data_IF_157624676345
#
_entry.id   IF_157624676345
#
_cell.length_a   1.000
_cell.length_b   1.000
_cell.length_c   1.000
_cell.angle_alpha   90.00
_cell.angle_beta   90.00
_cell.angle_gamma   90.00
#
_symmetry.space_group_name_H-M   'P 1'
#
loop_
_entity.id
_entity.type
_entity.pdbx_description
1 polymer ?
#
# COMPACT_ATOMS: atom_id res chain seq x y z
N UNK A 1 -6.15 -22.88 -16.69
CA UNK A 1 -4.97 -22.07 -16.19
C UNK A 1 -4.16 -23.01 -15.85
N UNK A 2 -2.77 -23.03 -16.83
CA UNK A 2 -1.76 -23.83 -15.58
C UNK A 2 -1.56 -23.52 -14.55
N UNK A 3 -1.53 -24.42 -13.55
CA UNK A 3 -1.53 -23.89 -12.54
C UNK A 3 0.40 -23.96 -12.22
N UNK A 4 0.71 -22.40 -11.48
CA UNK A 4 1.80 -22.38 -11.11
C UNK A 4 2.67 -23.34 -10.73
N UNK A 5 3.89 -23.76 -11.36
CA UNK A 5 4.71 -24.79 -10.91
C UNK A 5 5.76 -24.69 -9.53
N UNK A 6 6.27 -23.57 -9.96
CA UNK A 6 7.24 -23.35 -8.90
C UNK A 6 7.18 -21.56 -8.54
N UNK A 7 7.03 -21.23 -7.67
CA UNK A 7 7.13 -20.12 -6.69
C UNK A 7 8.47 -19.59 -6.15
N UNK A 8 8.89 -18.06 -6.37
CA UNK A 8 10.04 -17.32 -5.73
C UNK A 8 9.17 -16.76 -4.96
N UNK A 9 9.91 -16.65 -3.09
CA UNK A 9 9.29 -15.90 -2.23
C UNK A 9 10.41 -15.00 -1.72
N UNK A 10 10.14 -13.58 -2.29
CA UNK A 10 10.62 -12.73 -2.44
C UNK A 10 10.81 -11.65 -1.04
N UNK A 11 10.58 -12.40 -0.16
CA UNK A 11 10.20 -12.14 1.17
C UNK A 11 11.09 -12.51 2.10
N UNK A 12 10.68 -12.65 3.40
CA UNK A 12 11.09 -13.39 5.02
C UNK A 12 10.63 -13.50 5.73
N UNK A 13 10.81 -14.07 7.14
CA UNK A 13 9.84 -13.67 8.07
C UNK A 13 8.55 -14.46 8.08
N UNK A 14 7.95 -14.15 8.74
CA UNK A 14 6.19 -14.60 8.95
C UNK A 14 5.63 -14.48 7.29
N UNK A 15 5.69 -13.81 6.83
CA UNK A 15 5.19 -13.42 5.17
C UNK A 15 5.03 -14.25 4.70
N UNK A 16 7.02 -14.87 4.40
CA UNK A 16 7.78 -15.91 3.56
C UNK A 16 7.10 -17.23 3.81
N UNK A 17 6.85 -17.21 5.22
CA UNK A 17 6.43 -18.46 5.75
C UNK A 17 4.37 -19.14 5.53
N UNK A 18 3.85 -17.70 5.49
CA UNK A 18 2.17 -17.53 4.89
C UNK A 18 2.33 -18.20 4.17
N UNK A 19 3.30 -17.57 2.85
CA UNK A 19 2.83 -17.61 1.12
C UNK A 19 3.40 -19.39 1.31
N UNK A 20 4.59 -19.63 1.86
CA UNK A 20 4.85 -21.08 1.84
C UNK A 20 4.30 -22.19 2.18
N UNK A 21 3.14 -21.53 3.46
CA UNK A 21 2.34 -22.85 3.42
C UNK A 21 1.01 -22.67 2.27
N UNK A 22 0.41 -21.35 1.59
CA UNK A 22 -0.40 -21.54 1.01
C UNK A 22 -0.03 -22.21 -0.58
N UNK A 23 1.24 -22.07 -0.92
CA UNK A 23 2.05 -22.95 -1.97
C UNK A 23 1.50 -24.27 -1.73
N UNK A 24 1.96 -24.88 -0.81
CA UNK A 24 2.28 -26.16 -0.19
C UNK A 24 0.67 -26.91 -0.05
N UNK A 25 -0.39 -25.76 0.38
CA UNK A 25 -1.35 -26.59 0.06
C UNK A 25 -2.25 -26.64 -1.09
N UNK A 26 -1.91 -25.55 -1.98
CA UNK A 26 -2.02 -25.86 -3.94
C UNK A 26 -1.06 -26.78 -4.53
N UNK A 27 -0.08 -27.23 -3.73
CA UNK A 27 0.91 -28.25 -4.77
C UNK A 27 2.12 -27.48 -5.50
N UNK A 28 1.86 -26.37 -5.10
CA UNK A 28 2.91 -25.56 -5.87
C UNK A 28 4.30 -25.62 -4.82
N UNK A 29 5.47 -25.98 -5.53
CA UNK A 29 6.34 -25.44 -5.15
C UNK A 29 7.01 -24.45 -4.83
N UNK A 30 7.72 -24.26 -3.96
CA UNK A 30 8.64 -22.69 -3.29
C UNK A 30 9.83 -22.47 -3.14
N UNK A 31 10.59 -21.76 -3.79
CA UNK A 31 11.91 -21.14 -3.32
C UNK A 31 12.47 -19.95 -2.51
N UNK A 32 12.63 -20.32 -1.45
CA UNK A 32 12.81 -19.14 -0.21
C UNK A 32 13.72 -18.46 -0.41
N UNK A 33 14.08 -17.30 -0.49
CA UNK A 33 15.75 -16.61 -0.74
C UNK A 33 15.67 -16.14 0.89
N UNK A 34 17.23 -16.05 1.03
CA UNK A 34 17.69 -15.43 2.16
C UNK A 34 18.99 -14.61 2.01
N UNK A 35 18.94 -13.95 3.20
CA UNK A 35 20.16 -13.06 3.54
C UNK A 35 21.40 -13.86 4.19
N UNK A 36 22.50 -13.89 4.44
CA UNK A 36 23.09 -14.68 5.21
C UNK A 36 23.05 -15.31 6.81
N UNK A 37 22.46 -13.67 7.24
CA UNK A 37 21.62 -14.37 8.86
C UNK A 37 20.66 -14.50 8.81
N UNK A 38 19.48 -14.52 7.75
CA UNK A 38 18.27 -15.67 7.66
C UNK A 38 18.48 -16.82 7.34
N UNK A 39 19.24 -17.58 7.43
CA UNK A 39 20.21 -18.83 6.83
C UNK A 39 19.00 -19.91 7.34
N UNK A 40 18.85 -19.50 9.04
CA UNK A 40 18.53 -20.35 9.57
C UNK A 40 17.08 -20.41 9.77
N UNK A 41 15.95 -19.39 9.17
CA UNK A 41 14.64 -19.19 9.79
C UNK A 41 13.97 -20.20 9.11
N UNK A 42 12.68 -20.11 9.61
CA UNK A 42 11.49 -21.14 9.64
C UNK A 42 11.05 -21.84 7.97
N UNK A 43 11.14 -20.09 6.97
CA UNK A 43 10.48 -20.15 5.64
C UNK A 43 11.89 -20.95 4.75
N UNK A 44 12.57 -20.45 5.32
CA UNK A 44 14.32 -21.02 4.78
C UNK A 44 14.54 -22.51 4.70
N UNK A 45 13.82 -23.27 6.19
CA UNK A 45 14.01 -24.50 5.89
C UNK A 45 13.02 -25.39 5.73
N UNK A 46 11.91 -25.19 5.47
CA UNK A 46 10.65 -25.49 5.32
C UNK A 46 10.36 -25.06 3.44
N UNK A 47 11.15 -24.77 2.82
CA UNK A 47 11.09 -24.25 0.97
C UNK A 47 11.61 -25.87 0.40
N UNK A 48 11.16 -25.65 -0.52
CA UNK A 48 11.77 -26.53 -1.25
C UNK A 48 12.95 -26.61 -1.62
N UNK A 49 13.11 -25.38 -2.35
CA UNK A 49 15.02 -24.87 -2.48
C UNK A 49 14.84 -23.56 -1.82
N UNK A 50 16.41 -23.82 -1.49
CA UNK A 50 16.66 -21.63 -0.96
C UNK A 50 18.01 -21.90 -1.27
N UNK A 51 17.57 -20.01 -1.57
CA UNK A 51 19.41 -19.09 -2.49
C UNK A 51 19.52 -18.21 -1.14
N UNK A 52 20.78 -17.86 -0.99
CA UNK A 52 21.23 -16.72 -0.60
C UNK A 52 21.64 -15.64 -1.22
N UNK A 53 20.76 -14.52 -1.12
CA UNK A 53 20.72 -13.69 -2.12
C UNK A 53 21.78 -12.40 -1.26
N UNK A 54 22.42 -12.51 -0.58
CA UNK A 54 23.84 -11.42 -0.15
C UNK A 54 23.47 -11.43 1.04
N UNK A 55 24.39 -10.42 1.67
CA UNK A 55 24.74 -10.21 2.81
C UNK A 55 23.40 -9.77 4.04
N UNK A 56 23.57 -9.48 5.31
CA UNK A 56 22.72 -8.36 6.03
C UNK A 56 21.87 -7.33 5.72
N UNK A 57 22.47 -6.40 5.12
CA UNK A 57 22.24 -5.44 4.49
C UNK A 57 20.58 -5.78 3.54
N UNK A 58 19.31 -5.36 4.05
CA UNK A 58 18.54 -5.17 2.81
C UNK A 58 18.41 -4.83 1.36
N UNK A 59 19.36 -3.67 1.50
CA UNK A 59 19.85 -2.58 0.58
C UNK A 59 20.67 -3.98 -0.64
N UNK A 60 21.66 -4.61 -0.17
CA UNK A 60 22.25 -6.07 -0.97
C UNK A 60 22.07 -7.34 -0.95
N UNK A 61 20.91 -6.93 -0.34
CA UNK A 61 19.84 -8.45 -0.54
C UNK A 61 18.27 -8.34 -0.80
N UNK A 62 17.61 -8.17 0.24
CA UNK A 62 15.60 -8.45 -0.14
C UNK A 62 15.60 -7.21 -1.56
N UNK A 63 16.07 -6.17 -0.93
CA UNK A 63 16.23 -5.16 -1.93
C UNK A 63 16.65 -5.06 -3.48
N UNK A 64 17.56 -5.79 -3.47
CA UNK A 64 18.98 -5.87 -4.97
C UNK A 64 17.75 -6.91 -6.01
N UNK A 65 17.01 -6.00 -6.94
CA UNK A 65 16.06 -6.67 -7.96
C UNK A 65 16.67 -7.49 -8.68
N UNK A 66 17.91 -7.14 -8.91
CA UNK A 66 19.07 -8.26 -10.26
C UNK A 66 19.19 -9.43 -9.49
N UNK A 67 19.36 -9.72 -8.17
CA UNK A 67 19.93 -10.89 -7.15
C UNK A 67 18.48 -11.99 -7.16
N UNK A 68 17.45 -11.19 -7.17
CA UNK A 68 16.07 -11.81 -6.72
C UNK A 68 15.88 -12.24 -8.33
N UNK A 69 15.90 -11.50 -9.34
CA UNK A 69 15.62 -11.98 -10.68
C UNK A 69 16.82 -13.26 -10.97
N UNK A 70 18.18 -13.38 -10.71
CA UNK A 70 18.89 -13.99 -11.07
C UNK A 70 18.17 -15.79 -10.11
N UNK A 71 18.06 -15.10 -9.06
CA UNK A 71 17.68 -16.46 -8.00
C UNK A 71 16.28 -17.17 -8.60
N UNK A 72 15.52 -16.25 -9.49
CA UNK A 72 14.50 -17.04 -9.86
C UNK A 72 14.99 -17.81 -11.05
N UNK A 73 15.83 -17.27 -11.74
CA UNK A 73 16.45 -17.86 -13.19
C UNK A 73 16.77 -18.98 -12.71
N UNK A 74 17.77 -19.29 -11.67
CA UNK A 74 18.95 -20.58 -11.20
C UNK A 74 18.03 -21.36 -10.80
N UNK A 75 16.96 -21.26 -10.49
CA UNK A 75 15.66 -21.95 -9.40
C UNK A 75 14.44 -22.43 -10.55
N UNK A 76 14.47 -22.21 -11.80
CA UNK A 76 13.66 -22.50 -12.99
C UNK A 76 12.24 -21.95 -12.12
N UNK A 77 12.12 -20.67 -11.47
CA UNK A 77 10.66 -20.48 -10.97
C UNK A 77 9.58 -20.02 -11.92
N UNK A 78 8.75 -19.83 -12.27
CA UNK A 78 7.51 -19.40 -12.93
C UNK A 78 7.47 -18.34 -12.72
N UNK A 79 7.00 -17.57 -11.13
CA UNK A 79 6.65 -16.41 -10.88
C UNK A 79 7.07 -16.45 -9.58
N UNK A 80 7.30 -15.02 -8.88
CA UNK A 80 7.60 -14.41 -7.85
C UNK A 80 6.56 -13.92 -7.07
N UNK A 81 6.77 -14.44 -5.88
CA UNK A 81 5.67 -13.29 -4.51
C UNK A 81 6.57 -12.69 -3.82
N UNK A 82 6.30 -11.06 -3.88
CA UNK A 82 6.93 -10.28 -3.12
C UNK A 82 6.57 -10.31 -1.55
N UNK A 83 5.66 -10.20 -1.09
CA UNK A 83 5.03 -10.46 -0.12
C UNK A 83 4.58 -9.24 0.37
N UNK A 84 4.34 -8.46 1.35
CA UNK A 84 4.22 -6.97 1.56
C UNK A 84 5.70 -6.51 1.98
N UNK A 85 5.84 -5.05 1.75
CA UNK A 85 7.03 -4.56 2.46
C UNK A 85 8.14 -4.78 1.00
N UNK A 86 9.29 -4.01 1.43
CA UNK A 86 10.68 -4.39 0.69
C UNK A 86 9.95 -3.66 -0.89
N UNK A 87 9.80 -4.93 -1.66
CA UNK A 87 9.71 -4.67 -3.36
C UNK A 87 8.76 -4.74 -3.79
N UNK A 88 7.10 -5.40 -3.05
CA UNK A 88 5.93 -5.32 -3.17
C UNK A 88 5.14 -4.37 -3.46
N UNK A 89 5.27 -3.20 -3.22
CA UNK A 89 5.50 -2.03 -3.71
C UNK A 89 5.97 -1.07 -4.96
N UNK A 90 7.78 -1.87 -5.32
CA UNK A 90 8.15 -1.47 -6.26
C UNK A 90 7.90 -1.33 -7.39
N UNK A 91 7.19 -0.39 -8.76
CA UNK A 91 6.72 -0.90 -9.60
C UNK A 91 7.95 -1.17 -11.19
N UNK A 92 8.94 -1.20 -10.42
CA UNK A 92 9.85 -0.90 -11.29
C UNK A 92 10.52 -2.61 -11.11
N UNK A 93 10.36 -3.49 -10.17
CA UNK A 93 10.64 -4.40 -9.40
C UNK A 93 9.73 -5.18 -10.35
N UNK A 94 7.93 -4.78 -10.14
CA UNK A 94 7.06 -5.73 -10.87
C UNK A 94 7.57 -5.70 -12.42
N UNK A 95 7.69 -4.68 -13.30
CA UNK A 95 8.44 -3.86 -14.81
C UNK A 95 8.91 -5.02 -14.72
N UNK A 96 10.32 -4.85 -14.00
CA UNK A 96 11.42 -6.08 -14.43
C UNK A 96 11.04 -7.55 -14.24
N UNK A 97 10.77 -8.00 -13.05
CA UNK A 97 9.89 -9.26 -13.10
C UNK A 97 9.19 -10.16 -14.39
N UNK A 98 8.49 -9.19 -15.01
CA UNK A 98 7.19 -9.49 -15.89
C UNK A 98 8.42 -9.59 -17.49
N UNK A 99 9.45 -8.48 -17.20
CA UNK A 99 10.18 -8.50 -18.77
C UNK A 99 10.86 -9.62 -18.96
N UNK A 100 11.67 -10.46 -17.48
CA UNK A 100 11.91 -11.54 -17.41
C UNK A 100 11.66 -12.62 -17.67
N UNK A 101 10.56 -12.38 -18.30
CA UNK A 101 9.49 -13.75 -18.23
C UNK A 101 8.98 -14.45 -16.97
N UNK A 102 8.93 -13.82 -16.20
CA UNK A 102 8.28 -14.72 -14.65
C UNK A 102 6.90 -13.21 -14.41
N UNK A 103 6.08 -14.29 -13.78
CA UNK A 103 4.70 -13.50 -13.24
C UNK A 103 4.50 -12.80 -12.51
N UNK A 104 4.87 -11.64 -11.93
CA UNK A 104 4.67 -11.25 -10.42
C UNK A 104 3.22 -11.66 -10.28
N UNK A 105 3.28 -11.66 -8.95
CA UNK A 105 2.17 -12.32 -8.36
C UNK A 105 1.99 -10.76 -7.29
N UNK A 106 0.76 -10.17 -7.67
CA UNK A 106 0.69 -8.84 -7.33
C UNK A 106 -0.33 -7.46 -8.16
N UNK A 107 -0.56 -6.48 -8.28
CA UNK A 107 -0.85 -5.89 -9.50
C UNK A 107 0.60 -5.35 -10.47
N UNK A 108 -0.14 -4.55 -11.05
CA UNK A 108 0.36 -4.11 -12.46
C UNK A 108 0.94 -3.16 -12.46
N UNK A 109 2.42 -3.58 -12.87
CA UNK A 109 3.51 -2.10 -12.27
C UNK A 109 2.81 -0.96 -12.62
N UNK A 110 2.12 -0.51 -13.77
CA UNK A 110 0.93 0.77 -14.26
C UNK A 110 0.05 1.22 -12.83
N UNK A 111 -0.51 -0.26 -11.96
CA UNK A 111 -1.76 -0.01 -10.99
C UNK A 111 -0.62 0.63 -9.62
N UNK A 112 0.72 -0.03 -9.58
CA UNK A 112 1.56 0.17 -8.28
C UNK A 112 2.30 1.88 -8.69
N UNK A 113 2.03 1.94 -9.74
CA UNK A 113 2.92 3.66 -9.94
C UNK A 113 1.54 4.55 -9.61
N UNK A 114 0.45 4.01 -10.04
CA UNK A 114 -0.44 5.04 -10.23
C UNK A 114 -1.30 5.16 -8.69
N UNK A 115 -1.14 4.13 -7.88
CA UNK A 115 -1.39 4.52 -6.61
C UNK A 115 0.04 4.12 -5.76
N UNK A 116 1.15 4.62 -6.14
CA UNK A 116 2.11 5.04 -5.25
C UNK A 116 2.01 6.27 -5.14
N UNK A 117 1.26 7.47 -6.06
CA UNK A 117 1.15 8.99 -6.02
C UNK A 117 0.00 8.92 -5.28
N UNK A 118 -0.12 10.10 -4.04
CA UNK A 118 -1.41 10.22 -3.18
C UNK A 118 -2.39 11.18 -4.14
N UNK A 119 -1.89 11.90 -4.42
CA UNK A 119 -2.54 12.56 -5.45
C UNK A 119 -3.18 11.80 -7.06
N UNK A 120 -2.59 10.95 -7.30
CA UNK A 120 -2.97 10.37 -8.62
C UNK A 120 -4.04 9.34 -8.35
N UNK A 121 -4.20 8.66 -7.05
CA UNK A 121 -4.65 7.79 -6.38
C UNK A 121 -5.98 8.39 -5.27
N UNK A 122 -5.78 9.18 -5.52
CA UNK A 122 -7.52 10.28 -4.82
C UNK A 122 -7.98 10.48 -5.79
N UNK A 123 -7.32 11.05 -6.98
CA UNK A 123 -8.24 11.53 -8.23
C UNK A 123 -8.32 10.10 -9.12
N UNK A 124 -8.21 9.10 -9.17
CA UNK A 124 -8.59 7.59 -9.60
C UNK A 124 -9.60 7.67 -8.41
N UNK A 125 -9.36 7.57 -7.25
CA UNK A 125 -10.68 7.20 -6.34
C UNK A 125 -11.49 7.72 -6.32
N UNK A 126 -11.92 9.44 -6.26
CA UNK A 126 -12.94 9.95 -6.79
C UNK A 126 -13.70 9.77 -7.76
N UNK A 127 -12.76 9.69 -8.97
CA UNK A 127 -13.45 9.23 -10.43
C UNK A 127 -14.19 7.99 -10.44
N UNK A 128 -13.77 7.28 -9.39
CA UNK A 128 -14.82 5.62 -9.32
C UNK A 128 -15.40 5.89 -8.48
N UNK A 129 -15.99 7.31 -7.43
CA UNK A 129 -17.07 6.99 -6.55
C UNK A 129 -16.61 6.52 -5.43
N UNK A 130 -15.53 6.31 -4.91
CA UNK A 130 -14.84 6.07 -3.58
C UNK A 130 -14.89 6.90 -2.46
N UNK A 131 -15.62 7.26 -1.75
CA UNK A 131 -15.19 8.15 -0.30
C UNK A 131 -14.17 8.72 0.06
N UNK A 132 -13.73 9.82 -0.43
CA UNK A 132 -12.33 10.41 -0.09
C UNK A 132 -12.63 11.51 1.37
N UNK A 133 -11.87 11.44 2.14
CA UNK A 133 -11.69 12.59 3.00
C UNK A 133 -11.76 13.90 2.16
N UNK A 134 -13.03 14.81 2.55
CA UNK A 134 -13.07 15.97 1.75
C UNK A 134 -10.88 16.93 2.09
N UNK A 135 -10.55 17.50 0.79
CA UNK A 135 -9.27 17.84 0.86
C UNK A 135 -9.57 19.01 -0.41
N UNK A 136 -8.05 19.66 -0.70
CA UNK A 136 -7.93 20.18 -1.72
C UNK A 136 -7.56 19.84 -2.53
N UNK A 137 -8.48 19.68 -4.07
CA UNK A 137 -8.22 19.71 -5.05
C UNK A 137 -6.66 19.42 -5.69
N UNK A 138 -5.95 18.60 -5.16
CA UNK A 138 -4.54 18.57 -5.53
C UNK A 138 -3.34 19.13 -4.36
N UNK A 139 -2.38 19.82 -4.91
CA UNK A 139 -1.40 20.59 -4.16
C UNK A 139 -1.97 21.79 -3.96
N UNK A 140 -1.49 22.67 -2.84
CA UNK A 140 -1.14 23.64 -2.24
C UNK A 140 -0.43 24.66 -3.46
N UNK A 141 -1.03 25.85 -3.83
CA UNK A 141 0.00 26.92 -4.25
C UNK A 141 0.23 27.62 -3.26
N UNK A 142 0.88 28.58 -4.58
CA UNK A 142 1.58 29.97 -3.28
C UNK A 142 0.38 30.96 -3.31
N UNK A 143 -0.62 30.69 -3.85
CA UNK A 143 -2.12 31.43 -3.60
C UNK A 143 -2.52 31.58 -2.18
N UNK A 144 -2.08 31.92 -1.01
CA UNK A 144 -2.63 32.08 0.30
C UNK A 144 -3.86 32.90 0.35
N UNK A 145 -4.92 33.41 -0.48
CA UNK A 145 -6.54 33.47 -0.70
C UNK A 145 -7.29 32.26 -1.03
N UNK A 146 -6.33 31.58 -1.75
CA UNK A 146 -7.09 30.36 -2.40
C UNK A 146 -7.02 29.20 -1.31
N UNK A 147 -5.71 28.94 -0.66
CA UNK A 147 -5.45 28.22 0.78
C UNK A 147 -6.49 28.58 1.58
N UNK A 148 -6.60 30.17 2.02
CA UNK A 148 -7.75 30.21 3.05
C UNK A 148 -9.04 29.43 2.36
N UNK A 149 -9.16 29.90 1.66
CA UNK A 149 -10.48 29.74 1.15
C UNK A 149 -10.91 28.26 0.94
N UNK A 150 -10.12 27.72 0.34
CA UNK A 150 -10.11 26.10 0.51
C UNK A 150 -10.37 25.48 1.95
N UNK A 151 -9.51 25.76 2.68
CA UNK A 151 -9.75 25.10 3.91
C UNK A 151 -10.83 25.94 5.20
N UNK A 152 -11.88 26.82 4.81
CA UNK A 152 -13.30 27.20 4.99
C UNK A 152 -13.86 26.93 4.37
N UNK A 153 -14.01 25.93 3.34
CA UNK A 153 -14.58 25.07 2.84
C UNK A 153 -14.71 23.46 3.03
N UNK A 154 -13.49 22.85 3.78
CA UNK A 154 -13.41 21.86 4.37
C UNK A 154 -14.19 21.96 5.58
N UNK A 155 -13.33 23.35 6.06
CA UNK A 155 -13.95 23.49 7.73
C UNK A 155 -12.76 22.89 8.67
N UNK A 156 -12.28 23.69 9.80
CA UNK A 156 -11.62 23.03 10.16
C UNK A 156 -11.91 21.90 11.82
N UNK A 157 -11.27 21.98 12.32
CA UNK A 157 -10.25 21.01 12.04
C UNK A 157 -9.51 20.50 10.59
N UNK A 158 -8.08 21.35 10.38
CA UNK A 158 -7.74 20.95 8.70
C UNK A 158 -6.10 19.76 8.82
N UNK A 159 -6.09 19.60 8.14
CA UNK A 159 -4.74 18.78 8.28
C UNK A 159 -3.82 19.21 7.27
N UNK A 160 -2.29 19.61 7.06
CA UNK A 160 -1.78 19.95 6.05
C UNK A 160 -0.86 18.60 5.82
N UNK A 161 -0.17 18.05 4.82
CA UNK A 161 0.12 17.08 4.71
C UNK A 161 1.19 16.96 3.86
N UNK A 162 2.00 16.68 3.74
CA UNK A 162 3.23 16.31 2.51
C UNK A 162 3.60 15.31 1.88
N UNK A 163 3.00 15.58 0.43
CA UNK A 163 2.75 14.93 -0.91
C UNK A 163 3.53 13.92 -0.77
N UNK A 164 4.91 13.94 -0.51
CA UNK A 164 5.96 12.51 -0.29
C UNK A 164 6.26 12.15 0.93
N UNK A 165 5.55 12.77 2.32
CA UNK A 165 5.63 12.09 3.38
C UNK A 165 4.57 10.61 3.83
N UNK A 166 5.21 10.22 4.99
CA UNK A 166 4.68 8.94 5.05
C UNK A 166 4.69 8.47 6.39
N UNK A 167 4.14 7.63 7.44
CA UNK A 167 4.31 7.17 8.57
C UNK A 167 4.13 8.50 9.41
N UNK A 168 3.67 9.25 9.65
CA UNK A 168 3.13 10.99 10.43
C UNK A 168 4.10 11.49 10.47
N UNK A 169 4.89 11.92 9.62
CA UNK A 169 5.89 12.82 9.40
C UNK A 169 5.55 13.44 8.01
N UNK A 170 5.71 14.99 8.40
CA UNK A 170 5.46 16.03 6.86
C UNK A 170 3.78 16.33 7.19
N UNK A 171 3.21 16.44 8.62
CA UNK A 171 1.42 16.52 8.75
C UNK A 171 1.60 17.60 9.73
N UNK A 172 0.50 18.28 9.80
CA UNK A 172 0.23 19.07 11.15
C UNK A 172 -1.10 19.48 10.87
N UNK A 173 -2.13 19.84 12.36
CA UNK A 173 -3.06 19.85 12.39
C UNK A 173 -3.24 21.10 12.52
N UNK A 174 -4.61 21.69 11.98
CA UNK A 174 -4.35 23.32 12.42
C UNK A 174 -5.92 23.63 12.46
N UNK A 175 -6.04 24.25 13.83
CA UNK A 175 -7.43 24.37 14.54
C UNK A 175 -8.15 25.57 13.82
N UNK A 176 -7.11 26.21 13.68
CA UNK A 176 -8.21 27.85 13.16
C UNK A 176 -7.15 28.47 12.01
N UNK A 177 -8.06 29.29 11.20
CA UNK A 177 -7.34 30.56 9.98
C UNK A 177 -6.19 30.77 10.37
N UNK A 178 -6.15 31.50 11.39
CA UNK A 178 -4.88 32.42 12.05
C UNK A 178 -3.46 31.35 11.74
N UNK A 179 -3.76 30.24 11.77
CA UNK A 179 -2.28 29.67 12.21
C UNK A 179 -1.89 28.92 10.61
N UNK A 180 -3.10 28.66 9.64
CA UNK A 180 -2.91 27.90 8.95
C UNK A 180 -1.67 28.23 7.80
N UNK A 181 -1.66 29.84 7.22
CA UNK A 181 -0.56 30.18 6.06
C UNK A 181 0.77 29.61 7.25
N UNK A 182 1.04 29.73 8.54
CA UNK A 182 2.17 29.58 9.27
C UNK A 182 2.84 27.86 9.15
N UNK A 183 1.45 27.55 9.17
CA UNK A 183 1.58 26.10 9.60
C UNK A 183 1.62 24.99 7.38
N UNK A 184 1.20 26.09 6.91
CA UNK A 184 1.73 25.76 5.13
C UNK A 184 2.85 25.99 5.26
N UNK A 185 3.83 27.01 5.35
CA UNK A 185 5.53 27.30 5.54
C UNK A 185 6.25 26.22 6.42
N UNK A 186 5.39 25.80 7.38
CA UNK A 186 6.28 24.94 8.33
C UNK A 186 6.23 23.43 7.61
N UNK A 187 5.40 23.11 7.58
CA UNK A 187 5.40 21.88 6.56
C UNK A 187 5.88 21.67 5.52
N UNK A 188 5.92 22.76 4.41
CA UNK A 188 6.66 22.51 3.48
C UNK A 188 8.14 22.92 3.37
N UNK A 189 8.11 23.27 4.53
CA UNK A 189 9.89 23.33 4.98
C UNK A 189 10.22 21.81 5.54
N UNK A 190 9.60 21.54 6.65
CA UNK A 190 9.55 19.97 7.08
C UNK A 190 9.85 18.82 5.82
N UNK A 191 8.81 18.99 4.91
CA UNK A 191 8.63 18.06 3.52
C UNK A 191 10.36 18.49 2.53
N UNK A 192 10.43 19.42 2.56
CA UNK A 192 11.75 19.75 1.93
C UNK A 192 12.86 19.39 2.61
N UNK A 193 12.84 19.65 3.53
CA UNK A 193 14.37 18.79 4.28
C UNK A 193 13.83 17.47 4.64
N UNK A 194 12.82 16.28 4.37
CA UNK A 194 13.10 15.09 4.88
C UNK A 194 12.57 14.39 3.77
N UNK A 195 12.15 14.89 2.48
CA UNK A 195 11.76 14.04 1.10
C UNK A 195 12.80 14.87 -0.10
N UNK A 196 12.79 15.91 0.30
CA UNK A 196 13.44 16.81 -0.82
C UNK A 196 11.89 17.19 -1.55
N UNK A 197 11.00 17.40 -1.26
CA UNK A 197 10.07 17.43 -2.18
C UNK A 197 8.95 18.33 -1.08
N UNK A 198 8.68 20.25 -1.43
CA UNK A 198 7.86 20.79 -0.53
C UNK A 198 6.46 20.77 -0.75
N UNK A 199 5.90 20.01 -1.78
CA UNK A 199 4.59 19.72 -1.92
C UNK A 199 3.75 19.04 -0.90
N UNK A 200 3.00 20.20 -0.53
CA UNK A 200 1.61 19.66 0.61
C UNK A 200 0.68 19.96 0.17
N UNK A 201 -0.24 19.63 0.76
CA UNK A 201 -2.47 19.80 0.57
C UNK A 201 -2.58 19.52 2.01
N UNK A 202 -4.11 19.74 1.77
CA UNK A 202 -4.94 20.00 2.83
C UNK A 202 -6.29 18.62 2.92
N UNK A 203 -6.06 18.29 3.87
CA UNK A 203 -7.74 16.95 4.05
C UNK A 203 -8.47 17.44 5.49
N UNK A 204 -9.13 17.61 5.36
CA UNK A 204 -10.39 17.45 6.76
C UNK A 204 -9.56 16.76 7.74
N UNK A 205 -9.44 17.18 9.05
CA UNK A 205 -8.86 16.48 9.89
C UNK A 205 -10.42 15.83 11.15
N UNK A 206 -10.09 14.29 10.58
CA UNK A 206 -11.08 13.64 11.86
C UNK A 206 -10.49 13.40 13.28
N UNK A 207 -11.05 13.83 13.96
CA UNK A 207 -10.60 13.84 15.94
C UNK A 207 -10.04 12.65 16.38
N UNK A 208 -11.19 11.87 16.03
CA UNK A 208 -12.01 10.41 16.49
C UNK A 208 -12.12 9.27 15.56
N UNK A 209 -11.44 9.31 14.38
CA UNK A 209 -11.99 8.29 13.53
C UNK A 209 -11.37 6.88 13.91
N UNK A 210 -12.27 5.92 13.52
CA UNK A 210 -11.97 4.47 13.58
C UNK A 210 -11.64 4.16 11.97
N UNK A 211 -10.05 3.44 12.20
CA UNK A 211 -9.32 2.91 10.77
C UNK A 211 -10.54 1.63 10.44
N UNK A 212 -10.67 1.80 9.51
CA UNK A 212 -11.39 0.33 8.50
C UNK A 212 -11.08 0.39 7.49
N UNK A 213 -10.84 -0.82 7.25
CA UNK A 213 -10.48 -1.27 5.46
C UNK A 213 -10.94 -2.50 5.11
N UNK A 214 -11.22 -2.19 3.64
CA UNK A 214 -11.69 -3.44 2.91
C UNK A 214 -10.65 -4.38 2.24
N UNK A 215 -11.13 -5.80 2.35
CA UNK A 215 -10.10 -6.45 1.23
C UNK A 215 -11.03 -6.64 0.24
N UNK A 216 -9.95 -6.51 -0.85
CA UNK A 216 -10.63 -7.11 -2.26
C UNK A 216 -9.61 -8.08 -2.75
N UNK A 217 -10.34 -8.46 -3.40
CA UNK A 217 -9.47 -9.47 -4.22
C UNK A 217 -9.73 -9.87 -5.71
N UNK A 218 -8.88 -9.58 -7.12
CA UNK A 218 -9.27 -9.02 -8.49
C UNK A 218 -8.63 -10.01 -9.16
N UNK A 219 -8.74 -10.51 -10.32
CA UNK A 219 -8.25 -11.25 -11.02
C UNK A 219 -8.14 -10.66 -12.62
N UNK A 220 -7.31 -10.96 -13.87
CA UNK A 220 -6.66 -10.82 -14.98
C UNK A 220 -8.13 -11.01 -15.64
N UNK A 221 -9.00 -11.57 -15.61
CA UNK A 221 -10.19 -11.39 -16.73
C UNK A 221 -10.99 -10.00 -16.28
N UNK A 222 -11.16 -9.30 -15.22
CA UNK A 222 -11.96 -7.76 -14.78
C UNK A 222 -12.57 -8.22 -14.07
N UNK A 223 -12.95 -9.48 -13.20
CA UNK A 223 -14.00 -10.11 -12.14
C UNK A 223 -12.89 -9.52 -10.74
N UNK A 224 -13.83 -8.75 -10.00
CA UNK A 224 -13.12 -8.14 -8.43
C UNK A 224 -14.32 -8.15 -7.33
N UNK A 225 -13.73 -9.38 -6.23
CA UNK A 225 -14.91 -9.65 -5.25
C UNK A 225 -14.42 -8.43 -4.29
N UNK A 226 -14.49 -7.94 -3.21
CA UNK A 226 -14.32 -7.84 -1.67
C UNK A 226 -14.74 -9.21 -0.81
N UNK A 227 -13.52 -9.38 0.38
CA UNK A 227 -13.74 -10.49 1.40
C UNK A 227 -14.38 -9.71 2.81
N UNK A 228 -14.89 -8.04 2.54
CA UNK A 228 -15.69 -7.77 3.89
C UNK A 228 -14.81 -6.69 4.28
N UNK A 229 -14.99 -6.41 5.45
CA UNK A 229 -14.07 -5.40 6.18
C UNK A 229 -13.34 -5.77 7.95
N UNK A 230 -12.27 -4.96 7.97
CA UNK A 230 -11.84 -5.06 9.54
C UNK A 230 -11.89 -3.96 10.09
N UNK A 231 -11.79 -3.91 11.07
CA UNK A 231 -11.47 -2.39 12.04
C UNK A 231 -10.03 -2.66 12.26
N UNK A 232 -9.07 -1.81 12.10
CA UNK A 232 -7.89 -1.28 12.17
C UNK A 232 -7.55 -0.52 13.29
N UNK A 233 -8.22 -0.07 14.32
CA UNK A 233 -8.03 1.13 14.84
C UNK A 233 -7.09 0.83 16.57
N UNK A 234 -6.89 -0.41 16.86
CA UNK A 234 -6.43 -0.75 17.82
C UNK A 234 -4.55 -0.81 17.00
N UNK A 235 -4.10 0.41 16.99
CA UNK A 235 -3.30 0.74 16.83
C UNK A 235 -1.85 1.25 17.96
N UNK A 236 -0.40 0.71 17.36
CA UNK A 236 0.91 1.12 18.24
C UNK A 236 1.61 2.12 17.50
N UNK A 237 1.91 3.36 17.56
CA UNK A 237 2.38 3.94 16.51
C UNK A 237 2.44 4.16 15.23
N UNK A 238 0.89 4.08 14.71
CA UNK A 238 0.36 3.25 13.24
C UNK A 238 0.96 2.38 13.21
N UNK A 239 1.49 1.11 13.71
CA UNK A 239 1.57 -0.28 13.77
C UNK A 239 -0.01 -0.61 14.01
N UNK A 240 -0.54 -1.44 13.46
CA UNK A 240 -2.01 -2.05 13.82
C UNK A 240 -1.50 -3.38 14.33
N UNK A 241 -2.62 -3.76 16.01
CA UNK A 241 -1.60 -4.53 16.73
C UNK A 241 -2.84 -5.70 16.88
N UNK A 242 -4.38 -5.40 16.65
CA UNK A 242 -5.15 -5.77 16.87
C UNK A 242 -6.75 -5.67 15.60
N UNK A 243 -6.93 -6.72 15.02
CA UNK A 243 -7.66 -6.54 13.81
C UNK A 243 -9.35 -7.19 14.14
N UNK A 244 -9.87 -6.76 13.86
CA UNK A 244 -11.89 -7.03 14.32
C UNK A 244 -12.14 -7.21 12.99
N UNK A 245 -12.88 -8.55 12.51
CA UNK A 245 -13.79 -8.63 11.23
C UNK A 245 -14.92 -9.38 11.29
N UNK A 246 -16.08 -8.89 10.85
CA UNK A 246 -16.21 -7.89 10.37
C UNK A 246 -16.19 -6.49 11.75
N UNK A 247 -15.83 -5.21 10.84
CA UNK A 247 -15.71 -4.37 11.97
C UNK A 247 -16.88 -4.02 12.54
N UNK A 248 -17.43 -3.73 13.76
CA UNK A 248 -18.30 -3.60 14.73
C UNK A 248 -18.74 -2.10 14.45
N UNK A 249 -20.31 -2.56 14.51
CA UNK A 249 -21.26 -1.04 14.58
C UNK A 249 -20.86 0.13 13.43
N UNK A 250 -21.09 -0.63 12.19
CA UNK A 250 -20.53 -0.15 10.99
C UNK A 250 -22.64 0.12 9.92
N UNK A 251 -22.68 1.30 9.84
CA UNK A 251 -24.19 1.87 9.33
C UNK A 251 -24.29 0.51 8.32
N UNK A 252 -24.82 -0.20 8.20
CA UNK A 252 -25.15 -1.37 6.68
C UNK A 252 -25.41 -0.76 5.58
N UNK A 253 -25.75 0.37 5.54
CA UNK A 253 -25.91 1.22 4.30
C UNK A 253 -24.59 1.61 3.73
N UNK A 254 -24.29 2.41 4.51
CA UNK A 254 -22.26 2.85 4.23
C UNK A 254 -21.63 1.68 4.36
N UNK A 255 -21.76 0.67 4.71
CA UNK A 255 -20.88 -0.48 4.45
C UNK A 255 -20.87 -1.12 3.01
N UNK A 256 -22.38 -1.68 2.62
CA UNK A 256 -22.56 -1.89 1.35
C UNK A 256 -22.24 -0.90 0.30
N UNK A 257 -22.41 0.65 0.27
CA UNK A 257 -22.41 1.10 -0.60
C UNK A 257 -20.57 1.45 -0.86
N UNK A 258 -19.77 1.34 0.51
CA UNK A 258 -18.24 1.02 0.79
C UNK A 258 -18.06 -0.37 -0.13
N UNK A 259 -18.19 -1.31 -0.13
CA UNK A 259 -18.11 -2.47 -0.51
C UNK A 259 -18.03 -2.62 -1.49
N UNK A 260 -19.52 -2.17 -2.14
CA UNK A 260 -19.20 -2.17 -3.65
C UNK A 260 -18.50 -0.86 -4.53
N UNK A 261 -18.20 0.24 -3.99
CA UNK A 261 -17.31 1.31 -4.58
C UNK A 261 -15.76 1.04 -4.74
N UNK A 262 -15.53 0.08 -3.16
CA UNK A 262 -13.89 -1.12 -3.67
C UNK A 262 -13.97 -1.50 -5.07
N UNK A 263 -14.95 -2.36 -5.07
CA UNK A 263 -14.94 -3.34 -6.25
C UNK A 263 -15.11 -2.91 -7.22
N UNK A 264 -15.33 -1.76 -7.49
CA UNK A 264 -16.30 -1.05 -8.79
C UNK A 264 -14.84 -0.07 -9.09
N UNK A 265 -14.08 0.57 -8.26
CA UNK A 265 -12.92 0.66 -8.26
C UNK A 265 -11.95 -0.19 -8.80
N UNK A 266 -11.71 -1.40 -8.37
CA UNK A 266 -10.74 -1.81 -8.88
C UNK A 266 -10.99 -2.58 -10.26
N UNK A 267 -12.18 -2.26 -10.71
CA UNK A 267 -12.23 -3.07 -11.95
C UNK A 267 -12.52 -1.61 -13.26
N UNK A 268 -12.32 -0.28 -12.45
CA UNK A 268 -11.97 0.72 -13.32
C UNK A 268 -10.69 1.28 -13.60
N UNK A 269 -9.84 0.51 -12.62
CA UNK A 269 -8.26 0.75 -12.52
C UNK A 269 -7.44 -0.23 -13.31
N UNK A 270 -8.53 -1.21 -13.90
CA UNK A 270 -7.84 -2.85 -13.80
C UNK A 270 -7.04 -3.21 -13.04
N UNK A 271 -7.39 -3.09 -11.51
CA UNK A 271 -6.50 -3.73 -10.31
C UNK A 271 -6.73 -5.01 -10.53
N UNK A 272 -5.39 -5.97 -10.44
CA UNK A 272 -4.87 -7.70 -10.09
C UNK A 272 -4.76 -7.79 -8.84
N UNK A 273 -4.93 -8.87 -8.12
CA UNK A 273 -4.31 -9.62 -7.14
C UNK A 273 -5.17 -9.19 -5.75
N UNK A 274 -4.50 -9.42 -4.93
CA UNK A 274 -4.96 -9.14 -3.18
C UNK A 274 -5.03 -7.47 -3.14
N UNK A 275 -5.66 -6.60 -2.13
CA UNK A 275 -5.32 -5.27 -2.18
C UNK A 275 -6.68 -4.86 -0.84
N UNK A 276 -5.92 -3.82 -0.55
CA UNK A 276 -6.99 -3.17 0.95
C UNK A 276 -7.26 -1.55 0.63
N UNK A 277 -8.62 -1.77 0.40
CA UNK A 277 -8.94 0.48 0.64
C UNK A 277 -9.07 0.49 1.85
N UNK A 278 -7.96 1.50 2.67
CA UNK A 278 -8.28 2.20 3.42
C UNK A 278 -9.17 3.06 4.24
N UNK A 279 -9.91 3.30 5.01
CA UNK A 279 -10.47 4.33 5.61
C UNK A 279 -10.84 4.68 6.68
N UNK A 280 -10.97 6.11 6.90
CA UNK A 280 -11.39 6.53 8.16
C UNK A 280 -13.11 7.33 8.46
N UNK A 281 -13.39 6.09 8.93
CA UNK A 281 -15.18 6.09 9.22
C UNK A 281 -15.05 6.75 10.43
N UNK A 282 -15.96 7.36 10.97
CA UNK A 282 -16.71 8.72 12.09
C UNK A 282 -18.22 8.87 11.38
N UNK A 283 -18.60 8.82 12.68
CA UNK A 283 -20.00 8.99 12.27
C UNK A 283 -20.87 10.47 12.38
#
# INVERSE_FOLDING_TARGET
MAMLEKVLIANRGEIALRILRACKELGIKTVAVHSKVDRDLMHVRLADESVCIGPNSPTESYLNIPTIISAAEVTDSVAIHPGYGFLAENADFAEQVEKSGFRFIGPRAETIRLMGNKVSAINAMIKAGVPTVPGSDGPLTDDDERTLRIAREIGYPVMIKAASGGGGRGMQVIHSEASLLKGVQITQSEARNAFGDPTVYLEKFLEKPRHVEVQVLADMHGNCIHLGDRDCSMQRRNQKVIEEAPAPNINPESRARTLKACTDACKEIGYVGAGTFEFLYQD
#
